data_IF_917848798082
#
_entry.id   IF_917848798082
#
_cell.length_a   1.000
_cell.length_b   1.000
_cell.length_c   1.000
_cell.angle_alpha   90.00
_cell.angle_beta   90.00
_cell.angle_gamma   90.00
#
_symmetry.space_group_name_H-M   'P 1'
#
loop_
_entity.id
_entity.type
_entity.pdbx_description
1 polymer ?
#
# COMPACT_ATOMS: atom_id res chain seq x y z
N UNK A 1 12.74 -9.65 0.96
CA UNK A 1 12.51 -10.55 -0.08
C UNK A 1 12.97 -11.05 -1.07
N UNK A 2 12.85 -12.14 -1.63
CA UNK A 2 13.75 -12.64 -2.84
C UNK A 2 13.55 -12.85 -4.10
N UNK A 3 14.27 -12.87 -5.49
CA UNK A 3 13.22 -12.75 -6.59
C UNK A 3 12.55 -13.82 -7.04
N UNK A 4 12.42 -15.06 -6.18
CA UNK A 4 11.04 -15.80 -6.14
C UNK A 4 9.94 -15.60 -5.72
N UNK A 5 10.42 -15.02 -4.36
CA UNK A 5 9.15 -14.22 -3.82
C UNK A 5 8.56 -13.23 -4.28
N UNK A 6 9.06 -12.19 -5.29
CA UNK A 6 8.96 -11.68 -6.17
C UNK A 6 7.62 -11.61 -6.97
N UNK A 7 8.12 -12.83 -7.49
CA UNK A 7 7.23 -13.31 -8.75
C UNK A 7 6.49 -14.09 -7.87
N UNK A 8 6.22 -15.15 -6.99
CA UNK A 8 5.70 -15.39 -6.19
C UNK A 8 4.04 -14.50 -5.55
N UNK A 9 4.65 -13.37 -5.08
CA UNK A 9 3.83 -12.08 -4.83
C UNK A 9 2.84 -11.20 -5.84
N UNK A 10 3.63 -11.15 -7.25
CA UNK A 10 2.83 -10.82 -8.61
C UNK A 10 2.11 -11.52 -9.38
N UNK A 11 2.48 -13.21 -9.31
CA UNK A 11 1.48 -13.65 -9.70
C UNK A 11 0.51 -13.89 -9.35
N UNK A 12 0.98 -14.23 -7.68
CA UNK A 12 -0.25 -15.24 -7.07
C UNK A 12 -0.84 -14.15 -5.83
N UNK A 13 -0.90 -12.82 -5.71
CA UNK A 13 -1.22 -11.83 -5.24
C UNK A 13 -2.35 -11.74 -4.37
N UNK A 14 -3.02 -12.97 -4.74
CA UNK A 14 -4.76 -13.21 -4.24
C UNK A 14 -3.97 -13.98 -3.00
N UNK A 15 -3.18 -14.74 -2.99
CA UNK A 15 -2.89 -15.19 -1.77
C UNK A 15 -2.74 -14.47 -0.64
N UNK A 16 -2.04 -13.29 -0.89
CA UNK A 16 -2.09 -12.23 0.13
C UNK A 16 -3.44 -11.42 0.39
N UNK A 17 -4.29 -11.71 -0.46
CA UNK A 17 -5.34 -10.69 0.01
C UNK A 17 -6.11 -10.78 1.19
N UNK A 18 -6.59 -9.35 1.53
CA UNK A 18 -7.57 -9.83 2.66
C UNK A 18 -8.99 -10.84 2.77
N UNK A 19 -9.17 -11.20 3.42
CA UNK A 19 -9.90 -12.86 3.12
C UNK A 19 -11.37 -12.25 2.50
N UNK A 20 -11.94 -11.02 3.23
CA UNK A 20 -13.43 -9.95 2.43
C UNK A 20 -13.43 -10.27 0.82
N UNK A 21 -12.12 -10.07 0.26
CA UNK A 21 -11.62 -10.04 -0.98
C UNK A 21 -12.42 -11.73 -1.67
N UNK A 22 -12.08 -13.14 -0.59
CA UNK A 22 -12.41 -13.94 -0.95
C UNK A 22 -14.04 -14.24 -1.04
N UNK A 23 -14.85 -13.82 0.01
CA UNK A 23 -16.21 -13.74 0.18
C UNK A 23 -16.46 -13.19 -1.42
N UNK A 24 -16.39 -11.84 -1.38
CA UNK A 24 -17.09 -10.93 -2.26
C UNK A 24 -16.92 -11.90 -3.95
N UNK A 25 -15.88 -12.15 -4.01
CA UNK A 25 -15.60 -13.68 -5.34
C UNK A 25 -15.99 -14.21 -5.87
N UNK A 26 -16.53 -14.91 -4.16
CA UNK A 26 -17.56 -16.35 -3.68
C UNK A 26 -18.59 -15.53 -4.08
N UNK A 27 -19.21 -14.69 -3.71
CA UNK A 27 -20.24 -13.80 -3.69
C UNK A 27 -21.20 -13.62 -5.38
N UNK A 28 -20.14 -13.06 -5.75
CA UNK A 28 -20.87 -12.17 -7.36
C UNK A 28 -20.44 -13.73 -8.11
N UNK A 29 -19.93 -14.52 -8.06
CA UNK A 29 -19.85 -15.94 -8.82
C UNK A 29 -20.64 -16.86 -8.34
N UNK A 30 -21.53 -16.94 -7.47
CA UNK A 30 -22.40 -17.68 -6.77
C UNK A 30 -21.93 -19.22 -6.52
N UNK A 31 -20.80 -19.32 -5.73
CA UNK A 31 -20.16 -20.21 -5.85
C UNK A 31 -19.67 -20.70 -4.62
N UNK A 32 -19.16 -21.93 -3.91
CA UNK A 32 -19.10 -22.56 -2.49
C UNK A 32 -17.83 -22.06 -2.32
N UNK A 33 -17.36 -22.03 -1.09
CA UNK A 33 -15.93 -21.65 -0.46
C UNK A 33 -14.72 -22.54 -1.36
N UNK A 34 -15.42 -23.67 -1.03
CA UNK A 34 -14.00 -25.01 -2.09
C UNK A 34 -13.88 -24.88 -3.53
N UNK A 35 -14.98 -24.21 -3.89
CA UNK A 35 -14.25 -23.76 -5.67
C UNK A 35 -13.70 -22.50 -5.56
N UNK A 36 -13.26 -21.97 -4.95
CA UNK A 36 -12.51 -21.15 -4.65
C UNK A 36 -10.91 -21.64 -4.65
N UNK A 37 -10.58 -22.60 -4.13
CA UNK A 37 -9.13 -23.32 -4.35
C UNK A 37 -9.12 -24.26 -5.74
N UNK A 38 -9.96 -23.95 -6.24
CA UNK A 38 -9.77 -24.92 -8.09
C UNK A 38 -10.04 -23.29 -8.45
N UNK A 39 -10.70 -22.39 -8.46
CA UNK A 39 -10.33 -21.33 -9.62
C UNK A 39 -9.22 -20.37 -9.14
N UNK A 40 -8.70 -20.62 -8.24
CA UNK A 40 -7.21 -19.84 -8.02
C UNK A 40 -6.10 -21.07 -8.32
N UNK A 41 -6.45 -22.01 -8.89
CA UNK A 41 -5.23 -22.88 -9.69
C UNK A 41 -5.82 -22.55 -11.43
N UNK A 42 -6.23 -22.95 -11.73
CA UNK A 42 -6.62 -22.42 -12.82
C UNK A 42 -7.62 -21.56 -13.85
N UNK A 43 -7.15 -20.57 -13.29
CA UNK A 43 -8.12 -19.39 -13.69
C UNK A 43 -7.97 -17.61 -12.58
N UNK A 44 -6.21 -18.03 -12.80
CA UNK A 44 -5.60 -16.95 -12.09
C UNK A 44 -5.22 -15.84 -12.27
N UNK A 45 -5.55 -15.65 -13.89
CA UNK A 45 -5.42 -14.49 -14.85
C UNK A 45 -6.88 -13.87 -14.62
N UNK A 46 -7.83 -14.68 -15.07
CA UNK A 46 -9.23 -13.89 -15.01
C UNK A 46 -9.83 -13.38 -13.32
N UNK A 47 -9.00 -14.69 -12.45
CA UNK A 47 -9.87 -13.75 -10.74
C UNK A 47 -8.31 -12.76 -11.00
N UNK A 48 -7.60 -12.20 -10.92
CA UNK A 48 -6.99 -10.77 -10.69
C UNK A 48 -7.55 -9.44 -11.88
N UNK A 49 -7.95 -10.41 -13.19
CA UNK A 49 -8.74 -9.35 -13.96
C UNK A 49 -9.76 -8.96 -12.76
N UNK A 50 -10.86 -9.96 -12.51
CA UNK A 50 -11.68 -9.64 -11.38
C UNK A 50 -11.87 -8.62 -10.28
N UNK A 51 -10.75 -8.81 -9.96
CA UNK A 51 -9.83 -8.12 -8.63
C UNK A 51 -9.48 -6.21 -9.01
N UNK A 52 -9.62 -6.00 -10.41
CA UNK A 52 -9.03 -4.87 -11.00
C UNK A 52 -7.31 -4.99 -10.80
N UNK A 53 -6.89 -6.27 -11.08
CA UNK A 53 -5.39 -6.59 -11.53
C UNK A 53 -4.93 -6.77 -12.67
N UNK A 54 -4.43 -5.80 -13.33
CA UNK A 54 -4.34 -6.14 -14.95
C UNK A 54 -2.84 -7.84 -14.71
N UNK A 55 -3.46 -8.75 -15.45
CA UNK A 55 -2.61 -10.14 -15.60
C UNK A 55 -1.46 -9.47 -16.43
N UNK A 56 -0.29 -9.53 -15.90
CA UNK A 56 0.92 -9.45 -16.59
C UNK A 56 2.64 -10.04 -15.96
N UNK A 57 3.20 -9.93 -17.04
CA UNK A 57 4.50 -10.09 -16.52
C UNK A 57 4.76 -9.28 -15.42
N UNK A 58 6.02 -10.10 -14.45
CA UNK A 58 6.19 -9.31 -13.37
C UNK A 58 7.64 -7.85 -13.26
N UNK A 59 7.02 -6.78 -13.67
CA UNK A 59 8.20 -5.63 -13.76
C UNK A 59 9.45 -5.66 -12.86
N UNK A 60 10.53 -5.04 -13.67
CA UNK A 60 11.62 -5.68 -12.19
C UNK A 60 11.94 -4.79 -11.26
N UNK A 61 12.20 -5.23 -10.00
CA UNK A 61 11.96 -5.49 -8.69
C UNK A 61 12.13 -4.08 -8.53
N UNK A 62 11.75 -3.51 -8.13
CA UNK A 62 11.85 -1.70 -6.94
C UNK A 62 12.22 -2.28 -5.90
N UNK A 63 13.08 -1.67 -5.58
CA UNK A 63 14.08 -1.76 -4.04
C UNK A 63 13.21 -1.35 -3.40
N UNK A 64 12.74 0.07 -3.06
CA UNK A 64 11.82 0.54 -1.87
C UNK A 64 10.69 -0.49 -2.10
N UNK A 65 9.88 -0.80 -3.19
CA UNK A 65 8.68 -2.02 -2.97
C UNK A 65 8.98 -3.08 -2.40
N UNK A 66 10.06 -3.68 -2.97
CA UNK A 66 10.69 -4.76 -1.75
C UNK A 66 10.78 -4.59 -0.47
N UNK A 67 11.36 -3.60 0.05
CA UNK A 67 11.23 -3.25 1.23
C UNK A 67 10.28 -3.40 2.07
N UNK A 68 9.40 -2.58 1.53
CA UNK A 68 7.51 -2.30 2.08
C UNK A 68 6.96 -3.83 2.22
N UNK A 69 7.24 -4.35 0.81
CA UNK A 69 6.76 -5.80 1.43
C UNK A 69 6.94 -6.81 2.40
N UNK A 70 8.46 -6.22 2.24
CA UNK A 70 9.31 -7.36 3.51
C UNK A 70 9.27 -7.06 5.24
N UNK A 71 8.06 -5.52 5.41
CA UNK A 71 8.14 -4.77 6.35
C UNK A 71 7.11 -5.90 7.10
N UNK A 72 6.98 -5.64 8.93
CA UNK A 72 5.97 -6.28 9.45
C UNK A 72 4.63 -5.35 9.31
N UNK A 73 3.90 -6.06 10.06
CA UNK A 73 2.14 -5.26 9.97
C UNK A 73 2.58 -4.00 10.40
N UNK A 74 2.81 -4.03 11.78
CA UNK A 74 3.45 -2.70 12.51
C UNK A 74 4.28 -1.93 12.40
N UNK A 75 5.07 -2.30 11.09
CA UNK A 75 5.85 -1.35 10.74
C UNK A 75 5.68 -0.66 9.45
N UNK A 76 4.66 -1.29 8.95
CA UNK A 76 3.76 -1.07 7.84
C UNK A 76 2.80 0.07 8.51
N UNK A 77 2.15 -0.06 9.36
CA UNK A 77 1.28 1.04 10.31
C UNK A 77 1.89 2.37 10.39
N UNK A 78 3.18 2.02 11.34
CA UNK A 78 4.04 2.78 11.69
C UNK A 78 4.84 3.45 10.34
N UNK A 79 4.81 3.06 9.13
CA UNK A 79 5.04 4.08 7.99
C UNK A 79 3.76 4.90 7.66
N UNK A 80 2.73 4.74 7.82
CA UNK A 80 1.51 5.32 7.32
C UNK A 80 0.92 6.34 8.74
N UNK A 81 1.38 6.01 9.66
CA UNK A 81 1.74 6.97 10.66
C UNK A 81 2.51 8.28 10.24
N UNK A 82 3.51 7.50 10.43
CA UNK A 82 5.05 8.95 9.63
C UNK A 82 4.30 9.87 8.87
N UNK A 83 4.15 9.05 7.81
CA UNK A 83 3.80 9.66 6.91
C UNK A 83 2.45 10.39 7.03
N UNK A 84 1.18 10.26 7.37
CA UNK A 84 0.55 10.93 8.34
C UNK A 84 0.54 12.00 9.04
N UNK A 85 1.89 11.96 9.99
CA UNK A 85 2.35 12.98 10.67
C UNK A 85 3.57 14.33 9.99
N UNK A 86 3.44 13.80 8.86
CA UNK A 86 4.26 14.44 8.25
C UNK A 86 3.16 15.24 7.01
N UNK A 87 2.08 14.92 6.34
CA UNK A 87 1.32 15.60 5.64
C UNK A 87 0.23 16.17 6.25
N UNK A 88 -0.55 15.62 7.52
CA UNK A 88 -1.46 16.45 7.91
C UNK A 88 -1.43 17.12 8.67
N UNK A 89 -1.98 18.53 9.11
CA UNK A 89 -1.70 19.01 10.28
C UNK A 89 -2.22 18.29 11.56
N UNK A 90 -1.81 18.79 12.62
CA UNK A 90 -1.88 18.21 13.84
C UNK A 90 -3.53 17.65 14.63
N UNK A 91 -3.80 16.86 14.21
CA UNK A 91 -5.36 16.76 14.39
C UNK A 91 -5.17 16.07 16.41
N UNK A 92 -6.57 16.50 16.86
CA UNK A 92 -5.87 15.94 18.57
C UNK A 92 -6.18 14.17 18.36
N UNK A 93 -5.09 14.11 19.28
CA UNK A 93 -4.38 12.67 19.57
C UNK A 93 -5.80 11.45 19.04
N UNK A 94 -5.20 10.99 18.19
CA UNK A 94 -6.13 9.46 18.21
C UNK A 94 -4.92 8.31 17.07
N UNK A 95 -4.10 8.73 16.86
CA UNK A 95 -3.07 7.61 16.40
C UNK A 95 -1.65 8.65 16.49
N UNK A 96 -0.71 8.52 18.03
CA UNK A 96 0.25 9.10 18.49
C UNK A 96 1.75 8.40 17.74
N UNK A 97 1.91 8.57 16.68
CA UNK A 97 3.92 8.18 16.08
C UNK A 97 4.32 8.82 17.40
N UNK A 98 5.18 7.84 18.12
CA UNK A 98 5.84 7.64 19.45
C UNK A 98 6.91 9.03 19.20
N UNK A 99 6.78 9.83 20.46
CA UNK A 99 7.22 11.47 20.80
C UNK A 99 8.38 10.91 20.18
N UNK A 100 9.58 10.40 19.97
CA UNK A 100 10.93 10.24 19.54
C UNK A 100 10.96 10.25 18.13
N UNK A 101 9.89 10.61 17.53
CA UNK A 101 9.96 10.73 15.95
C UNK A 101 9.27 12.50 15.57
N UNK A 102 8.88 13.03 16.69
CA UNK A 102 8.06 14.26 16.35
C UNK A 102 8.74 15.35 15.58
N UNK A 103 9.98 15.62 15.93
CA UNK A 103 11.12 16.43 15.67
C UNK A 103 11.80 15.71 13.98
N UNK A 104 11.80 14.96 14.22
CA UNK A 104 11.92 14.49 12.51
C UNK A 104 11.08 14.78 11.89
N UNK A 105 9.38 14.58 12.24
CA UNK A 105 8.60 14.60 11.02
C UNK A 105 8.53 16.12 11.06
N UNK A 106 8.61 16.62 12.11
CA UNK A 106 8.28 18.16 12.00
C UNK A 106 9.31 18.72 11.04
N UNK A 107 10.67 18.39 10.68
CA UNK A 107 11.90 19.09 9.96
C UNK A 107 11.58 18.28 8.33
N UNK A 108 10.79 17.21 8.21
CA UNK A 108 10.40 16.78 6.96
C UNK A 108 9.31 17.37 6.47
N UNK A 109 8.87 17.78 7.27
CA UNK A 109 7.13 18.26 6.64
C UNK A 109 7.82 19.90 6.62
N UNK A 110 8.41 20.43 6.77
CA UNK A 110 8.82 21.81 6.70
C UNK A 110 9.94 21.36 5.60
N UNK A 111 10.62 20.65 5.44
CA UNK A 111 10.79 20.61 3.78
C UNK A 111 10.31 19.77 2.58
N UNK A 112 9.30 19.20 2.91
CA UNK A 112 8.56 19.25 1.90
C UNK A 112 7.13 19.64 1.67
N UNK A 113 7.31 21.24 2.46
CA UNK A 113 5.80 21.70 2.60
C UNK A 113 4.65 20.93 2.06
N UNK A 114 3.86 19.89 2.64
CA UNK A 114 2.99 18.93 2.10
C UNK A 114 1.32 19.77 1.92
N UNK A 115 1.16 21.05 3.09
CA UNK A 115 0.05 21.73 2.72
C UNK A 115 0.50 22.51 1.17
N UNK A 116 1.71 22.44 0.20
CA UNK A 116 1.36 22.93 -1.16
C UNK A 116 0.23 22.33 -1.86
N UNK A 117 0.74 20.39 -1.66
CA UNK A 117 0.25 19.21 -2.64
C UNK A 117 -0.27 18.69 -2.21
N UNK A 118 -0.80 18.41 -0.93
CA UNK A 118 -1.13 17.04 -0.18
C UNK A 118 -2.68 18.03 0.61
N UNK A 119 -4.22 17.25 0.42
CA UNK A 119 -5.26 17.79 1.49
C UNK A 119 -5.01 17.58 3.00
N UNK A 120 -4.89 18.45 3.70
CA UNK A 120 -4.27 18.46 5.48
C UNK A 120 -5.85 17.63 5.85
N UNK A 121 -6.55 17.20 5.48
CA UNK A 121 -8.02 16.53 6.12
C UNK A 121 -7.91 15.51 5.52
N UNK A 122 -7.20 14.96 4.68
CA UNK A 122 -7.13 13.26 3.87
C UNK A 122 -6.04 13.07 4.99
N UNK A 123 -6.72 12.24 5.94
CA UNK A 123 -5.99 11.29 7.23
C UNK A 123 -5.29 9.92 7.06
N UNK A 124 -5.77 9.44 5.83
CA UNK A 124 -5.73 8.02 4.95
C UNK A 124 -4.26 8.20 4.20
N UNK A 125 -3.29 7.38 4.75
CA UNK A 125 -1.98 8.18 3.44
C UNK A 125 -2.12 6.86 2.20
N UNK A 126 -3.24 5.79 2.33
CA UNK A 126 -2.74 4.38 1.89
C UNK A 126 -3.21 5.26 0.19
N UNK A 127 -4.15 6.28 -0.34
CA UNK A 127 -3.68 6.41 -1.24
C UNK A 127 -2.87 7.37 -2.14
N UNK A 128 -1.75 7.77 -1.16
CA UNK A 128 -0.87 8.83 -1.49
C UNK A 128 0.65 7.57 -1.34
N UNK A 129 0.50 6.15 -0.84
CA UNK A 129 1.09 5.53 -0.88
C UNK A 129 1.36 4.71 -2.38
N UNK A 130 -0.12 4.67 -2.94
CA UNK A 130 -0.91 4.08 -3.99
C UNK A 130 -0.36 5.40 -5.09
N UNK A 131 -0.15 6.11 -4.56
CA UNK A 131 0.47 7.36 -5.89
C UNK A 131 1.85 6.86 -6.45
N UNK A 132 2.83 7.02 -5.53
CA UNK A 132 3.77 6.58 -4.94
C UNK A 132 4.41 5.36 -6.00
N UNK A 133 3.82 4.12 -5.38
CA UNK A 133 3.80 2.71 -6.09
C UNK A 133 3.63 2.60 -7.66
N UNK A 134 2.40 3.77 -7.95
CA UNK A 134 2.07 3.54 -9.38
C UNK A 134 1.07 2.67 -9.71
N UNK A 135 0.67 2.46 -10.60
CA UNK A 135 -0.71 2.10 -11.62
C UNK A 135 -0.55 0.26 -11.51
N UNK A 136 1.10 0.06 -11.50
CA UNK A 136 1.80 -1.59 -12.25
C UNK A 136 1.75 -2.00 -10.56
N UNK A 137 1.84 -1.91 -9.62
CA UNK A 137 2.05 -2.09 -8.18
C UNK A 137 0.62 -1.66 -7.13
N UNK A 138 -0.30 -0.99 -6.95
CA UNK A 138 -0.82 -0.22 -6.36
C UNK A 138 -1.85 -1.58 -6.36
N UNK A 139 -2.47 -1.52 -7.31
CA UNK A 139 -3.95 -2.03 -7.39
C UNK A 139 -3.38 -3.94 -7.14
N UNK A 140 -2.27 -4.66 -7.02
CA UNK A 140 -1.68 -5.69 -6.38
C UNK A 140 -1.58 -5.70 -4.53
N UNK A 141 -1.00 -4.23 -4.32
CA UNK A 141 -0.98 -4.34 -2.95
C UNK A 141 -2.39 -3.66 -1.88
N UNK A 142 -3.34 -3.42 -2.63
CA UNK A 142 -4.40 -2.56 -2.20
C UNK A 142 -5.23 -3.86 -1.78
N UNK A 143 -4.89 -5.30 -2.02
CA UNK A 143 -5.68 -6.43 -2.06
C UNK A 143 -5.55 -6.55 -0.65
N UNK A 144 -4.31 -6.41 0.14
CA UNK A 144 -4.11 -6.55 1.14
C UNK A 144 -5.03 -6.45 2.45
N UNK A 145 -5.70 -5.23 1.71
CA UNK A 145 -6.99 -4.40 2.72
C UNK A 145 -8.01 -4.57 2.48
N UNK A 146 -9.26 -4.80 3.45
CA UNK A 146 -10.64 -4.84 2.86
C UNK A 146 -11.06 -4.41 1.77
N UNK A 147 -12.05 -4.87 0.98
CA UNK A 147 -12.63 -4.41 -0.13
C UNK A 147 -13.65 -3.13 0.26
N UNK A 148 -12.66 -1.56 -0.41
CA UNK A 148 -13.78 -0.41 -0.09
C UNK A 148 -13.06 0.34 0.99
N UNK A 149 -11.87 -0.43 2.20
CA UNK A 149 -11.37 0.08 2.91
C UNK A 149 -10.50 1.27 2.68
N UNK A 150 -10.23 1.19 1.31
CA UNK A 150 -8.90 2.27 0.64
C UNK A 150 -9.88 2.93 -0.31
N UNK A 151 -9.18 3.81 -0.54
CA UNK A 151 -9.80 5.03 -1.68
C UNK A 151 -8.93 4.58 -2.98
N UNK A 152 -9.00 5.60 -4.37
CA UNK A 152 -8.14 5.35 -5.28
C UNK A 152 -7.31 6.23 -5.12
N UNK A 153 -5.84 6.01 -5.71
CA UNK A 153 -4.42 6.37 -5.62
C UNK A 153 -4.65 7.92 -5.67
N UNK A 154 -4.14 8.93 -5.35
CA UNK A 154 -4.24 10.59 -5.18
C UNK A 154 -3.55 10.57 -6.65
N UNK A 155 -4.01 11.55 -7.46
CA UNK A 155 -3.56 12.27 -8.56
C UNK A 155 -3.01 13.63 -8.54
N UNK A 156 -2.33 14.15 -9.59
CA UNK A 156 -1.79 15.52 -9.73
C UNK A 156 -0.37 15.87 -8.38
N UNK A 157 -0.01 14.67 -7.79
CA UNK A 157 0.59 14.76 -7.02
C UNK A 157 2.50 14.99 -7.82
N UNK A 158 3.63 16.07 -7.18
CA UNK A 158 4.62 16.44 -7.38
C UNK A 158 4.96 14.79 -7.09
N UNK A 159 6.26 14.45 -7.69
CA UNK A 159 7.22 13.01 -7.73
C UNK A 159 7.77 12.92 -7.17
N UNK A 160 8.74 14.14 -7.42
CA UNK A 160 9.57 14.09 -6.32
C UNK A 160 9.50 14.24 -4.56
N UNK A 161 8.34 14.80 -4.25
CA UNK A 161 8.18 14.82 -2.93
C UNK A 161 7.51 13.52 -2.73
N UNK A 162 7.26 12.95 -3.82
CA UNK A 162 6.09 11.91 -3.07
C UNK A 162 7.56 10.92 -2.96
N UNK A 163 8.36 10.71 -3.43
CA UNK A 163 9.89 9.70 -3.79
C UNK A 163 10.32 9.87 -2.17
N UNK A 164 10.88 11.44 -2.33
CA UNK A 164 11.72 12.17 -1.32
C UNK A 164 10.87 11.68 0.37
N UNK A 165 9.27 11.57 0.34
CA UNK A 165 8.36 11.10 1.65
C UNK A 165 8.66 9.98 2.02
N UNK A 166 8.14 8.75 1.07
CA UNK A 166 8.69 7.73 1.41
C UNK A 166 10.03 6.62 1.17
N UNK A 167 10.56 7.41 0.63
CA UNK A 167 12.27 6.71 0.92
C UNK A 167 12.31 7.05 2.14
N UNK A 168 11.96 7.82 2.17
CA UNK A 168 12.51 8.95 4.03
C UNK A 168 11.98 8.15 5.24
N UNK A 169 11.10 7.57 4.70
CA UNK A 169 9.48 6.65 6.02
C UNK A 169 10.25 5.44 5.53
N UNK A 170 10.03 4.66 4.59
CA UNK A 170 10.47 3.52 4.69
C UNK A 170 12.13 3.19 5.21
N UNK A 171 12.97 4.01 5.33
CA UNK A 171 14.55 4.00 5.93
C UNK A 171 14.39 3.99 7.28
N UNK A 172 13.82 5.34 7.80
CA UNK A 172 12.99 5.30 8.67
C UNK A 172 12.19 4.07 9.76
N UNK A 173 11.55 3.43 9.16
CA UNK A 173 10.78 1.73 9.78
C UNK A 173 11.43 0.70 9.56
N UNK A 174 12.74 0.87 8.31
CA UNK A 174 13.35 -0.52 8.42
C UNK A 174 15.00 -0.39 9.34
N UNK A 175 14.84 0.59 9.64
CA UNK A 175 16.24 0.82 10.65
C UNK A 175 15.64 0.90 11.80
N UNK A 176 16.20 0.28 12.96
CA UNK A 176 16.26 0.15 14.15
C UNK A 176 16.36 0.68 15.23
#
# INVERSE_FOLDING_TARGET
MTATDWVNWWCCTWRWAHPAWQAQVLAVQGLEPEACAAVTRSRQADLLASLGVRPSQPPEPDVDVLLWLSLSTEQRQQALALARSICCAPLPAETTVAARYDAWCRSLAKALRPGLWADPQQTDMRPLLGAWLGPAIWPRLRLGWAPGEVGEPATDLPPNKLDTLWRAVLWRVSTP
#
